data_IF_387582183964
#
_entry.id   IF_387582183964
#
_cell.length_a   1.000
_cell.length_b   1.000
_cell.length_c   1.000
_cell.angle_alpha   90.00
_cell.angle_beta   90.00
_cell.angle_gamma   90.00
#
_symmetry.space_group_name_H-M   'P 1'
#
loop_
_entity.id
_entity.type
_entity.pdbx_description
1 polymer ?
#
# COMPACT_ATOMS: atom_id res chain seq x y z
N UNK A 1 7.68 2.14 -11.04
CA UNK A 1 7.67 2.57 -9.67
C UNK A 1 7.04 4.09 -10.22
N UNK A 2 7.68 5.17 -10.34
CA UNK A 2 6.95 6.50 -10.69
C UNK A 2 5.25 6.38 -11.46
N UNK A 3 5.50 5.41 -12.24
CA UNK A 3 4.19 5.52 -12.81
C UNK A 3 2.76 5.14 -12.29
N UNK A 4 3.76 4.22 -11.27
CA UNK A 4 2.01 3.63 -10.20
C UNK A 4 2.18 4.65 -9.23
N UNK A 5 2.82 5.51 -8.70
CA UNK A 5 2.60 6.67 -8.09
C UNK A 5 1.67 7.55 -9.01
N UNK A 6 2.01 7.97 -9.37
CA UNK A 6 1.27 9.02 -10.40
C UNK A 6 -0.37 8.13 -10.56
N UNK A 7 -0.33 7.08 -10.60
CA UNK A 7 -1.84 6.43 -10.91
C UNK A 7 -2.36 6.47 -9.33
N UNK A 8 -1.76 6.76 -8.57
CA UNK A 8 -2.07 6.43 -7.17
C UNK A 8 -2.81 7.92 -6.76
N UNK A 9 -1.84 8.76 -6.58
CA UNK A 9 -2.09 10.34 -6.78
C UNK A 9 -3.53 10.78 -6.54
N UNK A 10 -4.10 10.72 -7.82
CA UNK A 10 -5.72 10.94 -7.77
C UNK A 10 -6.66 10.05 -7.36
N UNK A 11 -6.40 8.97 -7.15
CA UNK A 11 -6.91 8.07 -5.63
C UNK A 11 -6.87 9.10 -4.46
N UNK A 12 -5.52 8.83 -4.36
CA UNK A 12 -5.02 9.87 -2.48
C UNK A 12 -5.75 10.95 -2.36
N UNK A 13 -5.85 11.78 -3.70
CA UNK A 13 -6.89 12.75 -3.27
C UNK A 13 -7.83 12.64 -2.98
N UNK A 14 -8.77 12.43 -3.64
CA UNK A 14 -10.25 11.66 -3.67
C UNK A 14 -10.42 11.13 -2.35
N UNK A 15 -9.99 11.17 -1.64
CA UNK A 15 -9.78 10.79 -0.02
C UNK A 15 -9.13 11.98 0.90
N UNK A 16 -8.65 12.87 0.08
CA UNK A 16 -7.38 13.74 1.17
C UNK A 16 -6.53 12.89 1.76
N UNK A 17 -6.07 12.00 1.80
CA UNK A 17 -4.75 11.73 2.21
C UNK A 17 -3.86 11.57 1.49
N UNK A 18 -2.82 10.64 2.43
CA UNK A 18 -1.49 11.01 1.90
C UNK A 18 -1.44 9.46 1.15
N UNK A 19 -0.36 9.43 -0.01
CA UNK A 19 -0.15 7.93 -0.14
C UNK A 19 0.33 7.13 0.32
N UNK A 20 0.79 7.08 1.74
CA UNK A 20 1.49 6.45 2.77
C UNK A 20 -0.30 5.97 3.61
N UNK A 21 -1.04 6.85 3.83
CA UNK A 21 -2.57 6.37 4.14
C UNK A 21 -3.23 5.59 3.45
N UNK A 22 -3.49 5.67 2.17
CA UNK A 22 -3.87 5.00 0.85
C UNK A 22 -3.07 3.65 1.06
N UNK A 23 -2.02 3.49 1.09
CA UNK A 23 -1.82 2.32 1.17
C UNK A 23 -1.35 1.44 1.97
N UNK A 24 -1.57 2.16 3.25
CA UNK A 24 -1.97 1.40 4.56
C UNK A 24 -2.98 0.69 4.53
N UNK A 25 -4.46 1.76 3.88
CA UNK A 25 -5.80 1.57 3.70
C UNK A 25 -6.02 -0.12 3.11
N UNK A 26 -5.25 0.36 1.93
CA UNK A 26 -5.80 -0.93 1.21
C UNK A 26 -5.01 -1.90 1.84
N UNK A 27 -4.22 -2.00 2.50
CA UNK A 27 -3.26 -3.49 3.12
C UNK A 27 -4.12 -4.24 3.96
N UNK A 28 -4.91 -2.90 5.14
CA UNK A 28 -6.16 -2.94 5.77
C UNK A 28 -7.60 -3.96 5.50
N UNK A 29 -7.71 -3.65 4.00
CA UNK A 29 -8.67 -3.78 3.80
C UNK A 29 -8.53 -5.08 2.99
N UNK A 30 -6.95 -5.82 2.86
CA UNK A 30 -6.83 -7.30 2.66
C UNK A 30 -7.48 -8.23 3.26
N UNK A 31 -7.86 -9.36 2.64
CA UNK A 31 -8.29 -10.68 3.52
C UNK A 31 -6.85 -10.80 4.49
N UNK A 32 -7.94 -11.07 5.79
CA UNK A 32 -5.92 -12.27 6.63
C UNK A 32 -4.78 -11.40 6.64
N UNK A 33 -4.94 -9.61 6.62
CA UNK A 33 -3.77 -9.32 6.97
C UNK A 33 -3.91 -8.39 8.20
N UNK A 34 -2.61 -7.66 8.76
CA UNK A 34 -2.58 -6.75 9.62
C UNK A 34 -1.20 -6.24 9.07
N UNK A 35 -1.77 -4.64 8.84
CA UNK A 35 -0.74 -3.56 8.69
C UNK A 35 0.73 -3.50 9.99
N UNK A 36 1.45 -3.96 9.50
CA UNK A 36 2.65 -3.74 10.59
C UNK A 36 3.43 -2.17 10.09
N UNK A 37 3.34 -1.06 10.50
CA UNK A 37 3.65 0.33 10.51
C UNK A 37 4.65 0.71 11.02
N UNK A 38 6.07 1.46 11.02
CA UNK A 38 7.20 2.50 12.09
C UNK A 38 6.14 3.61 12.16
N UNK A 39 6.73 3.92 13.52
CA UNK A 39 6.13 5.39 13.90
C UNK A 39 7.63 5.64 14.59
N UNK A 40 8.22 7.32 14.58
CA UNK A 40 9.31 7.11 15.51
C UNK A 40 8.63 8.15 16.29
N UNK A 41 7.42 8.77 15.90
CA UNK A 41 6.99 9.93 17.13
C UNK A 41 5.83 10.02 16.88
N UNK A 42 4.74 10.37 17.66
CA UNK A 42 3.29 10.32 17.86
C UNK A 42 2.90 11.08 16.78
N UNK A 43 3.24 11.47 16.28
CA UNK A 43 1.95 11.94 15.34
C UNK A 43 1.95 11.39 13.84
N UNK A 44 3.41 10.56 13.77
CA UNK A 44 3.14 9.65 12.84
C UNK A 44 2.51 8.53 13.46
N UNK A 45 2.93 7.86 14.82
CA UNK A 45 1.49 7.17 14.85
C UNK A 45 0.09 7.67 14.87
N UNK A 46 -0.46 8.45 15.15
CA UNK A 46 -1.22 9.32 14.94
C UNK A 46 -2.06 9.36 13.34
N UNK A 47 -1.31 9.57 12.51
CA UNK A 47 -1.32 9.56 11.23
C UNK A 47 -1.58 8.13 10.45
N UNK A 48 -0.91 7.58 10.64
CA UNK A 48 -1.01 5.85 10.53
C UNK A 48 -2.43 5.26 11.01
N UNK A 49 -2.78 5.68 12.36
CA UNK A 49 -4.32 5.15 13.14
C UNK A 49 -5.02 5.85 11.96
N UNK A 50 -5.26 7.02 11.43
CA UNK A 50 -6.27 7.35 10.31
C UNK A 50 -6.76 6.79 9.26
N UNK A 51 -5.50 6.02 8.59
CA UNK A 51 -5.38 4.93 7.71
C UNK A 51 -6.88 4.34 7.90
N UNK A 52 -6.56 3.46 8.98
CA UNK A 52 -8.16 2.24 9.70
C UNK A 52 -9.62 3.19 8.99
N UNK A 53 -9.60 4.15 9.15
CA UNK A 53 -10.84 4.41 8.76
C UNK A 53 -11.09 5.17 7.84
N UNK A 54 -10.21 5.03 6.11
CA UNK A 54 -10.49 5.25 5.07
C UNK A 54 -11.53 4.06 4.20
N UNK A 55 -12.56 3.91 4.08
CA UNK A 55 -13.48 3.67 3.35
C UNK A 55 -13.19 3.43 1.76
N UNK A 56 -12.68 2.31 1.51
CA UNK A 56 -12.00 2.31 -0.33
C UNK A 56 -13.08 1.43 -0.40
N UNK A 57 -13.82 1.65 -1.99
CA UNK A 57 -14.44 0.92 -2.89
C UNK A 57 -13.97 -0.27 -3.13
N UNK A 58 -14.89 -1.49 -3.49
CA UNK A 58 -14.15 -2.79 -4.39
C UNK A 58 -13.79 -1.96 -5.40
N UNK A 59 -14.34 -1.17 -6.23
CA UNK A 59 -13.73 -1.10 -7.47
C UNK A 59 -12.39 -0.10 -7.18
N UNK A 60 -11.93 0.97 -6.03
CA UNK A 60 -10.79 1.50 -5.97
C UNK A 60 -10.02 0.50 -5.44
N UNK A 61 -10.04 -0.62 -4.58
CA UNK A 61 -9.64 -1.75 -3.96
C UNK A 61 -8.57 -2.49 -5.34
N UNK A 62 -9.95 -2.92 -6.16
CA UNK A 62 -9.57 -3.03 -7.91
C UNK A 62 -8.25 -2.30 -8.44
N UNK A 63 -9.16 -0.89 -8.68
CA UNK A 63 -7.75 0.02 -9.14
C UNK A 63 -6.54 -0.05 -8.77
N UNK A 64 -6.64 -0.07 -7.19
CA UNK A 64 -4.71 -0.02 -6.85
C UNK A 64 -4.41 -1.38 -6.92
N UNK A 65 -5.13 -2.32 -7.02
CA UNK A 65 -4.19 -3.73 -7.11
C UNK A 65 -3.95 -3.73 -8.71
N UNK A 66 -4.65 -3.41 -9.68
CA UNK A 66 -3.92 -3.00 -11.01
C UNK A 66 -2.82 -2.31 -11.39
N UNK A 67 -2.90 -1.19 -10.30
CA UNK A 67 -1.36 -0.33 -10.54
C UNK A 67 -0.45 -0.93 -10.06
N UNK A 68 -0.66 -1.41 -8.82
CA UNK A 68 0.27 -2.17 -8.02
C UNK A 68 1.31 -3.13 -8.72
N UNK A 69 0.12 -3.81 -9.86
CA UNK A 69 0.94 -4.76 -10.74
C UNK A 69 1.72 -4.39 -11.76
N UNK A 70 2.16 -3.17 -11.99
CA UNK A 70 2.90 -2.27 -12.76
C UNK A 70 4.06 -2.91 -12.07
N UNK A 71 4.45 -2.69 -10.76
CA UNK A 71 6.06 -2.90 -10.15
C UNK A 71 5.77 -4.35 -9.66
N UNK A 72 4.97 -5.23 -9.45
CA UNK A 72 5.30 -6.66 -8.83
C UNK A 72 5.46 -7.60 -9.95
N UNK A 73 4.77 -7.29 -11.11
CA UNK A 73 4.67 -8.37 -12.09
C UNK A 73 5.99 -9.03 -12.70
N UNK A 74 6.98 -8.05 -12.50
CA UNK A 74 8.60 -8.61 -12.73
C UNK A 74 8.91 -9.00 -11.28
N UNK A 75 8.93 -9.20 -10.05
CA UNK A 75 9.38 -9.93 -8.77
C UNK A 75 9.16 -11.30 -9.01
N UNK A 76 9.81 -12.17 -9.43
CA UNK A 76 9.42 -13.54 -9.10
C UNK A 76 8.80 -14.04 -8.00
N UNK A 77 8.38 -15.17 -7.71
CA UNK A 77 7.60 -15.93 -6.92
C UNK A 77 8.69 -16.65 -5.69
N UNK A 78 9.93 -16.21 -5.86
CA UNK A 78 10.89 -16.96 -5.12
C UNK A 78 11.05 -16.33 -3.44
N UNK A 79 10.72 -17.41 -2.90
CA UNK A 79 10.64 -16.63 -1.39
C UNK A 79 12.15 -17.01 -0.72
N UNK A 80 12.89 -17.02 -1.38
CA UNK A 80 14.43 -17.32 -0.78
C UNK A 80 15.28 -15.84 -1.68
N UNK A 81 15.82 -15.19 -1.71
CA UNK A 81 16.16 -13.83 -2.20
C UNK A 81 18.09 -14.21 -2.34
N UNK A 82 18.42 -15.22 -1.77
CA UNK A 82 20.19 -15.21 -1.33
C UNK A 82 20.30 -16.73 -1.93
N UNK A 83 21.66 -16.78 -2.68
CA UNK A 83 22.09 -18.76 -3.23
C UNK A 83 22.87 -18.38 -2.33
N UNK A 84 23.42 -19.86 -1.45
CA UNK A 84 23.97 -19.91 -0.50
C UNK A 84 25.74 -20.64 -0.95
N UNK A 85 25.53 -20.98 -2.12
CA UNK A 85 26.46 -22.08 -2.94
C UNK A 85 27.40 -20.48 -3.44
N UNK A 86 28.77 -20.84 -2.78
CA UNK A 86 29.85 -20.43 -3.17
C UNK A 86 30.63 -21.92 -4.08
#
# INVERSE_FOLDING_TARGET
AQQALDKLRPIADRHQVSLANLALAWLIAQPQTNAIVGARNAEQAAANALAADIQLSPDELKEIDDIGRIVTDCLDDNPVMWNWNS
#
